data_IF_347596094488
#
_entry.id   IF_347596094488
#
_cell.length_a   1.000
_cell.length_b   1.000
_cell.length_c   1.000
_cell.angle_alpha   90.00
_cell.angle_beta   90.00
_cell.angle_gamma   90.00
#
_symmetry.space_group_name_H-M   'P 1'
#
loop_
_entity.id
_entity.type
_entity.pdbx_description
1 polymer ?
#
# COMPACT_ATOMS: atom_id res chain seq x y z
N UNK A 1 -10.65 10.48 -3.73
CA UNK A 1 -10.02 11.28 -4.52
C UNK A 1 -8.25 11.53 -4.63
N UNK A 2 -7.60 12.16 -6.03
CA UNK A 2 -6.60 12.41 -5.41
C UNK A 2 -5.13 11.06 -6.32
N UNK A 3 -4.71 11.61 -7.33
CA UNK A 3 -3.67 11.22 -7.79
C UNK A 3 -3.89 10.91 -9.46
N UNK A 4 -4.88 11.91 -10.12
CA UNK A 4 -4.71 12.30 -11.50
C UNK A 4 -4.75 13.81 -11.63
N UNK A 5 -4.42 14.54 -11.17
CA UNK A 5 -4.39 16.48 -10.94
C UNK A 5 -2.78 16.67 -11.40
N UNK A 6 -2.47 16.12 -12.12
CA UNK A 6 -0.85 16.35 -12.58
C UNK A 6 -0.32 16.83 -14.64
N UNK A 7 -1.55 16.09 -15.03
CA UNK A 7 -1.64 16.04 -16.80
C UNK A 7 -2.23 17.44 -16.92
N UNK A 8 -3.08 17.87 -16.84
CA UNK A 8 -3.92 19.27 -17.26
C UNK A 8 -4.33 20.04 -16.04
N UNK A 9 -3.11 20.91 -16.07
CA UNK A 9 -2.83 22.55 -15.77
C UNK A 9 -2.99 23.27 -16.96
N UNK A 10 -4.02 23.65 -16.80
CA UNK A 10 -4.68 25.15 -17.08
C UNK A 10 -4.12 25.72 -18.30
N UNK A 11 -4.23 25.96 -19.44
CA UNK A 11 -4.48 27.05 -20.37
C UNK A 11 -5.18 28.49 -19.95
N UNK A 12 -3.95 29.81 -19.87
CA UNK A 12 -3.71 30.67 -20.08
C UNK A 12 -2.37 31.48 -20.29
N UNK A 13 -2.83 32.11 -21.29
CA UNK A 13 -2.06 33.15 -22.03
C UNK A 13 -0.54 33.19 -21.89
N UNK A 14 -0.14 32.71 -22.83
CA UNK A 14 1.70 33.15 -23.15
C UNK A 14 1.03 33.13 -24.81
N UNK A 15 1.74 34.47 -25.77
CA UNK A 15 1.93 35.20 -26.76
C UNK A 15 1.80 34.22 -27.88
N UNK A 16 0.68 34.49 -28.92
CA UNK A 16 1.32 34.72 -30.18
C UNK A 16 2.88 35.08 -30.53
N UNK A 17 3.74 34.27 -30.64
CA UNK A 17 4.72 33.90 -31.36
C UNK A 17 4.94 32.84 -31.66
N UNK A 18 5.23 31.91 -33.13
CA UNK A 18 6.11 31.02 -33.12
C UNK A 18 5.33 29.29 -33.29
N UNK A 19 4.70 29.70 -34.53
CA UNK A 19 4.32 28.08 -35.19
C UNK A 19 3.92 28.70 -36.64
N UNK A 20 4.85 29.80 -37.38
CA UNK A 20 5.12 29.33 -38.45
C UNK A 20 6.26 28.08 -38.88
N UNK A 21 6.27 27.26 -38.78
CA UNK A 21 6.91 26.32 -39.28
C UNK A 21 6.42 25.74 -41.15
N UNK A 22 5.76 26.38 -41.51
CA UNK A 22 5.77 26.63 -43.22
C UNK A 22 7.20 26.54 -43.80
N UNK A 23 8.36 25.87 -43.27
CA UNK A 23 9.18 25.97 -44.59
C UNK A 23 8.90 26.69 -45.77
N UNK A 24 9.53 28.08 -45.36
CA UNK A 24 9.25 28.75 -46.56
C UNK A 24 10.37 28.37 -47.98
N UNK A 25 9.51 27.20 -48.79
CA UNK A 25 10.53 26.99 -50.30
C UNK A 25 11.46 28.33 -50.65
N UNK A 26 12.84 28.32 -50.20
CA UNK A 26 12.89 29.17 -50.76
C UNK A 26 13.47 29.40 -52.43
N UNK A 27 13.39 30.47 -53.10
CA UNK A 27 13.07 30.63 -54.52
C UNK A 27 14.71 30.58 -54.74
N UNK A 28 15.41 29.99 -54.05
CA UNK A 28 17.07 30.19 -54.37
C UNK A 28 17.75 28.91 -54.96
N UNK A 29 16.82 28.59 -55.69
CA UNK A 29 17.54 27.16 -56.65
C UNK A 29 18.14 27.63 -57.56
N UNK A 30 17.55 28.94 -58.43
CA UNK A 30 19.03 29.24 -59.48
C UNK A 30 20.00 29.99 -59.04
N UNK A 31 19.82 30.40 -57.96
CA UNK A 31 21.14 31.17 -57.32
C UNK A 31 22.25 30.38 -56.94
N UNK A 32 22.08 29.06 -56.45
CA UNK A 32 22.95 27.91 -56.28
C UNK A 32 23.79 27.55 -57.06
N UNK A 33 22.64 26.92 -58.40
CA UNK A 33 23.59 26.56 -59.64
C UNK A 33 24.69 27.07 -59.94
N UNK A 34 24.73 28.77 -60.11
CA UNK A 34 25.56 29.41 -60.22
C UNK A 34 26.82 29.61 -59.96
N UNK A 35 26.84 28.85 -58.55
CA UNK A 35 28.07 28.62 -57.52
C UNK A 35 28.83 27.54 -57.87
N UNK A 36 28.49 26.70 -58.66
CA UNK A 36 29.08 25.07 -58.73
C UNK A 36 29.86 24.62 -59.30
N UNK A 37 31.02 25.61 -59.37
CA UNK A 37 32.15 25.44 -60.14
C UNK A 37 33.51 24.37 -59.78
N UNK A 38 33.09 23.26 -58.55
CA UNK A 38 34.25 22.08 -58.57
C UNK A 38 33.17 21.19 -59.17
N UNK A 39 33.66 19.99 -59.88
CA UNK A 39 33.04 18.55 -59.70
C UNK A 39 32.59 17.96 -58.85
N UNK A 40 33.21 18.37 -57.84
CA UNK A 40 33.27 17.52 -56.29
C UNK A 40 31.74 18.33 -55.76
N UNK A 41 31.43 19.50 -55.74
CA UNK A 41 30.14 20.15 -55.21
C UNK A 41 29.04 19.33 -56.48
N UNK A 42 29.29 19.27 -57.41
CA UNK A 42 27.86 19.03 -57.92
C UNK A 42 27.62 17.59 -57.57
N UNK A 43 28.49 16.65 -57.19
CA UNK A 43 28.62 15.33 -57.13
C UNK A 43 27.24 15.25 -55.78
N UNK A 44 28.09 16.29 -54.69
CA UNK A 44 27.74 16.52 -53.34
C UNK A 44 25.91 17.04 -53.41
N UNK A 45 26.26 17.92 -54.30
CA UNK A 45 24.42 18.44 -54.23
C UNK A 45 23.43 17.22 -55.10
N UNK A 46 23.93 16.38 -55.68
CA UNK A 46 23.39 15.24 -56.58
C UNK A 46 23.13 14.14 -55.66
N UNK A 47 23.95 14.23 -54.30
CA UNK A 47 23.90 13.02 -53.70
C UNK A 47 22.86 13.26 -52.66
N UNK A 48 23.03 15.02 -52.28
CA UNK A 48 21.57 15.36 -50.86
C UNK A 48 20.61 15.32 -51.61
N UNK A 49 20.18 15.55 -52.79
CA UNK A 49 18.96 15.98 -53.34
C UNK A 49 18.26 14.29 -53.43
N UNK A 50 19.26 13.31 -53.65
CA UNK A 50 19.02 11.99 -53.94
C UNK A 50 18.76 11.26 -52.51
N UNK A 51 19.64 12.01 -51.64
CA UNK A 51 19.05 11.73 -50.01
C UNK A 51 17.44 11.93 -49.83
N UNK A 52 17.17 13.44 -50.44
CA UNK A 52 15.97 14.03 -49.86
C UNK A 52 14.95 12.93 -50.58
N UNK A 53 15.09 12.84 -51.83
CA UNK A 53 14.39 11.72 -52.41
C UNK A 53 13.87 10.57 -52.19
N UNK A 54 14.98 9.73 -51.65
CA UNK A 54 14.75 8.40 -50.78
C UNK A 54 14.24 8.57 -49.55
N UNK A 55 14.49 9.37 -48.82
CA UNK A 55 14.06 9.81 -48.21
C UNK A 55 12.23 10.62 -47.42
N UNK A 56 12.21 11.23 -48.37
CA UNK A 56 10.88 11.84 -49.10
C UNK A 56 9.62 10.55 -49.04
N UNK A 57 10.52 9.82 -50.13
CA UNK A 57 10.00 8.21 -50.50
C UNK A 57 9.61 7.14 -49.39
N UNK A 58 10.89 6.91 -48.59
CA UNK A 58 10.40 6.51 -47.41
C UNK A 58 9.00 6.97 -46.45
N UNK A 59 9.38 8.20 -45.94
CA UNK A 59 8.06 8.69 -45.21
C UNK A 59 6.77 8.95 -46.22
N UNK A 60 6.51 8.85 -47.10
CA UNK A 60 5.28 8.81 -47.90
C UNK A 60 4.77 7.33 -47.66
N UNK A 61 5.93 6.21 -48.00
CA UNK A 61 5.24 4.68 -47.64
C UNK A 61 4.99 4.76 -46.41
N UNK A 62 5.86 5.19 -45.66
CA UNK A 62 5.49 4.90 -44.31
C UNK A 62 3.75 5.52 -44.13
N UNK A 63 3.46 6.81 -44.04
CA UNK A 63 2.27 8.13 -43.87
C UNK A 63 1.21 7.00 -45.08
N UNK A 64 1.67 6.50 -46.23
CA UNK A 64 0.90 5.66 -47.17
C UNK A 64 0.13 4.20 -46.25
N UNK A 65 0.97 3.62 -45.31
CA UNK A 65 0.27 2.44 -44.38
C UNK A 65 -0.65 3.01 -43.34
N UNK A 66 -0.30 4.32 -42.62
CA UNK A 66 -0.88 4.54 -41.45
C UNK A 66 -1.93 5.14 -42.15
N UNK A 67 -2.02 5.73 -43.07
CA UNK A 67 -3.32 6.72 -43.64
C UNK A 67 -4.33 5.32 -44.13
N UNK A 68 -3.72 4.49 -44.90
CA UNK A 68 -4.93 3.60 -44.83
C UNK A 68 -5.57 2.85 -43.65
N UNK A 69 -4.84 2.62 -42.52
CA UNK A 69 -5.23 2.32 -41.51
C UNK A 69 -6.34 3.27 -40.93
N UNK A 70 -5.94 4.63 -40.84
CA UNK A 70 -6.57 5.22 -39.87
C UNK A 70 -8.06 5.02 -40.88
N UNK A 71 -8.23 5.00 -42.39
CA UNK A 71 -9.38 5.18 -43.46
C UNK A 71 -9.99 4.12 -43.23
N UNK A 72 -9.30 2.83 -43.07
CA UNK A 72 -9.98 1.76 -42.41
C UNK A 72 -11.18 1.23 -41.35
N UNK A 73 -10.53 1.85 -40.19
CA UNK A 73 -11.08 2.35 -38.49
C UNK A 73 -12.22 2.85 -39.21
N UNK A 74 -11.69 4.54 -39.82
CA UNK A 74 -13.26 5.52 -40.04
C UNK A 74 -14.25 4.49 -40.98
N UNK A 75 -13.95 3.87 -41.50
CA UNK A 75 -14.65 2.74 -42.62
C UNK A 75 -15.56 2.22 -41.83
N UNK A 76 -14.72 1.70 -40.73
CA UNK A 76 -15.41 0.61 -39.94
C UNK A 76 -16.81 1.21 -38.62
N UNK A 77 -16.02 2.16 -38.41
CA UNK A 77 -17.20 3.12 -37.79
C UNK A 77 -18.40 3.58 -38.50
N UNK A 78 -17.98 3.93 -39.41
CA UNK A 78 -19.51 4.34 -40.25
C UNK A 78 -20.09 2.90 -40.38
N UNK A 79 -19.56 1.80 -40.55
CA UNK A 79 -20.39 0.57 -40.72
C UNK A 79 -21.21 0.19 -39.43
N UNK A 80 -20.77 0.88 -38.01
CA UNK A 80 -21.15 0.39 -37.05
C UNK A 80 -22.20 1.42 -36.67
N UNK A 81 -22.08 2.79 -37.03
CA UNK A 81 -22.87 3.20 -37.46
C UNK A 81 -24.31 2.91 -37.63
N UNK A 82 -24.16 2.40 -39.07
CA UNK A 82 -25.53 1.86 -39.98
C UNK A 82 -26.02 0.57 -39.65
N UNK A 83 -25.46 0.36 -38.49
CA UNK A 83 -26.26 -1.05 -37.76
C UNK A 83 -27.95 -0.93 -37.47
N UNK A 84 -28.57 -1.35 -38.11
CA UNK A 84 -30.07 -1.17 -37.54
C UNK A 84 -30.24 -1.71 -35.63
N UNK A 85 -31.18 -0.99 -35.31
CA UNK A 85 -31.55 -0.53 -34.00
C UNK A 85 -31.32 -1.97 -33.16
N UNK A 86 -32.65 -3.01 -34.01
CA UNK A 86 -32.50 -4.22 -33.67
C UNK A 86 -31.54 -5.56 -33.02
N UNK A 87 -30.64 -5.01 -34.26
CA UNK A 87 -29.56 -6.12 -34.20
C UNK A 87 -28.45 -5.40 -33.65
N UNK A 88 -28.64 -3.93 -33.16
CA UNK A 88 -27.17 -3.03 -32.14
C UNK A 88 -27.48 -3.69 -30.65
N UNK A 89 -28.74 -4.38 -30.07
CA UNK A 89 -28.76 -4.79 -29.21
C UNK A 89 -27.86 -6.11 -28.44
N UNK A 90 -27.41 -6.38 -29.31
CA UNK A 90 -26.28 -7.85 -29.10
C UNK A 90 -25.34 -6.87 -28.79
N UNK A 91 -24.95 -6.17 -29.76
CA UNK A 91 -23.48 -5.58 -29.55
C UNK A 91 -23.48 -4.93 -28.60
N UNK A 92 -24.09 -3.83 -28.50
CA UNK A 92 -24.74 -2.91 -27.10
C UNK A 92 -24.52 -3.80 -25.98
N UNK A 93 -25.30 -4.90 -25.65
CA UNK A 93 -25.00 -5.77 -24.43
C UNK A 93 -23.85 -6.15 -23.82
N UNK A 94 -23.20 -6.66 -25.45
CA UNK A 94 -21.80 -6.83 -25.21
C UNK A 94 -20.41 -6.05 -24.68
N UNK A 95 -20.97 -4.80 -25.27
CA UNK A 95 -19.74 -3.86 -25.03
C UNK A 95 -20.48 -3.47 -23.29
N UNK A 96 -21.60 -3.04 -22.67
CA UNK A 96 -22.27 -3.06 -21.66
C UNK A 96 -21.26 -4.16 -20.41
N UNK A 97 -21.15 -5.34 -21.22
CA UNK A 97 -20.68 -6.14 -20.07
C UNK A 97 -18.86 -5.71 -19.80
N UNK A 98 -18.30 -5.77 -21.25
CA UNK A 98 -17.27 -5.46 -21.53
C UNK A 98 -16.48 -4.51 -20.47
N UNK A 99 -17.22 -3.09 -20.66
CA UNK A 99 -17.16 -1.96 -19.95
C UNK A 99 -17.18 -1.83 -18.53
N UNK A 100 -18.32 -2.80 -17.97
CA UNK A 100 -18.59 -3.31 -16.53
C UNK A 100 -17.76 -4.07 -16.24
N UNK A 101 -17.11 -5.45 -16.85
CA UNK A 101 -15.98 -6.07 -15.89
C UNK A 101 -14.65 -5.41 -16.50
N UNK A 102 -14.23 -4.81 -17.08
CA UNK A 102 -13.05 -4.33 -17.27
C UNK A 102 -13.04 -2.80 -15.77
N UNK A 103 -14.07 -2.75 -15.69
CA UNK A 103 -13.90 -1.44 -14.53
C UNK A 103 -14.23 -1.71 -13.14
N UNK A 104 -14.74 -3.52 -13.23
CA UNK A 104 -14.91 -4.05 -12.14
C UNK A 104 -13.33 -4.56 -11.59
N UNK A 105 -12.61 -4.81 -12.88
CA UNK A 105 -11.31 -5.81 -13.14
C UNK A 105 -10.49 -4.58 -12.24
N UNK A 106 -10.42 -3.74 -12.93
CA UNK A 106 -9.19 -1.84 -12.62
C UNK A 106 -9.42 -2.15 -11.36
N UNK A 107 -11.16 -2.07 -10.65
CA UNK A 107 -10.96 -1.66 -9.35
C UNK A 107 -10.64 -2.70 -7.97
N UNK A 108 -10.32 -4.15 -8.84
CA UNK A 108 -9.94 -5.03 -7.55
C UNK A 108 -8.29 -4.80 -7.64
N UNK A 109 -7.45 -4.64 -8.86
CA UNK A 109 -6.23 -4.42 -9.28
C UNK A 109 -5.67 -3.26 -8.60
N UNK A 110 -6.31 -1.73 -8.47
CA UNK A 110 -6.09 -1.06 -7.54
C UNK A 110 -6.54 -1.02 -6.43
N UNK A 111 -6.74 -2.07 -5.74
CA UNK A 111 -6.88 -2.13 -4.18
C UNK A 111 -5.69 -2.21 -3.19
N UNK A 112 -5.44 -1.68 -2.51
CA UNK A 112 -4.34 -1.67 -1.45
C UNK A 112 -4.87 -2.38 -0.34
N UNK A 113 -4.17 -3.07 -0.34
CA UNK A 113 -3.53 -4.62 0.66
C UNK A 113 -2.30 -4.19 2.18
N UNK A 114 -2.68 -4.49 3.34
CA UNK A 114 -1.56 -4.22 3.94
C UNK A 114 -1.08 -5.72 4.50
N UNK A 115 -1.35 -6.55 3.70
CA UNK A 115 -0.85 -8.17 3.97
C UNK A 115 0.31 -8.07 2.88
N UNK A 116 1.51 -8.96 2.94
CA UNK A 116 2.76 -8.95 2.47
C UNK A 116 2.78 -10.39 1.47
N UNK A 117 3.46 -10.32 0.67
CA UNK A 117 3.14 -11.45 -0.01
C UNK A 117 3.72 -12.91 0.41
N UNK A 118 4.78 -13.00 1.57
CA UNK A 118 5.16 -13.32 2.60
C UNK A 118 3.91 -14.40 3.39
N UNK A 119 3.82 -13.06 4.07
CA UNK A 119 2.54 -13.35 5.09
C UNK A 119 1.24 -14.36 4.10
N UNK A 120 0.99 -13.73 3.35
CA UNK A 120 -0.13 -14.50 1.90
C UNK A 120 -0.06 -16.41 2.19
N UNK A 121 1.61 -16.34 1.24
CA UNK A 121 1.42 -17.31 1.10
C UNK A 121 1.32 -18.47 2.76
N UNK A 122 1.68 -17.77 3.28
CA UNK A 122 1.52 -18.14 5.02
C UNK A 122 0.56 -18.17 5.20
N UNK A 123 -0.53 -17.60 5.06
CA UNK A 123 -1.89 -17.85 5.34
C UNK A 123 -2.69 -19.10 4.58
N UNK A 124 -1.81 -18.95 3.43
CA UNK A 124 -2.43 -20.39 2.30
C UNK A 124 -2.16 -21.85 2.69
N UNK A 125 -0.69 -21.92 3.26
CA UNK A 125 -0.59 -22.81 3.53
C UNK A 125 -1.24 -23.74 5.21
N UNK A 126 -1.43 -22.62 5.99
CA UNK A 126 -2.28 -22.83 7.55
C UNK A 126 -3.66 -22.68 7.35
N UNK A 127 -3.95 -22.37 6.10
CA UNK A 127 -5.56 -21.85 6.19
C UNK A 127 -7.09 -22.64 6.62
N UNK A 128 -6.51 -24.15 7.19
CA UNK A 128 -7.12 -24.94 7.46
C UNK A 128 -7.35 -24.69 9.33
N UNK A 129 -6.44 -24.69 9.55
CA UNK A 129 -6.03 -24.35 10.86
C UNK A 129 -5.84 -23.00 11.50
N UNK A 130 -5.67 -22.24 11.08
CA UNK A 130 -5.96 -20.55 11.13
C UNK A 130 -6.90 -20.25 11.79
N UNK A 131 -8.17 -20.93 11.73
CA UNK A 131 -9.70 -20.12 12.66
C UNK A 131 -9.59 -20.78 13.92
N UNK A 132 -8.98 -21.94 14.04
CA UNK A 132 -8.70 -22.77 15.11
C UNK A 132 -7.64 -21.57 15.78
N UNK A 133 -6.33 -21.37 15.26
CA UNK A 133 -5.39 -20.84 16.21
C UNK A 133 -5.53 -19.46 16.33
N UNK A 134 -6.13 -19.00 15.67
CA UNK A 134 -7.02 -17.47 15.96
C UNK A 134 -8.06 -17.09 17.36
N UNK A 135 -8.72 -18.46 17.26
CA UNK A 135 -9.48 -18.51 18.77
C UNK A 135 -8.70 -18.85 20.06
N UNK A 136 -7.80 -20.09 19.75
CA UNK A 136 -7.17 -20.10 20.63
C UNK A 136 -5.54 -18.89 21.53
N UNK A 137 -5.51 -18.32 19.93
CA UNK A 137 -4.40 -17.29 20.34
C UNK A 137 -5.85 -16.11 20.97
N UNK A 138 -6.84 -15.76 20.91
CA UNK A 138 -7.22 -14.83 21.82
C UNK A 138 -7.64 -15.34 22.79
N UNK A 139 -8.02 -16.44 23.40
CA UNK A 139 -8.13 -17.40 24.74
C UNK A 139 -6.68 -17.00 25.33
N UNK A 140 -5.54 -17.63 24.67
CA UNK A 140 -4.19 -16.85 25.35
C UNK A 140 -3.50 -15.47 26.00
N UNK A 141 -4.18 -14.76 25.19
CA UNK A 141 -3.89 -13.33 25.43
C UNK A 141 -5.34 -12.62 26.63
N UNK A 142 -6.00 -13.33 26.79
CA UNK A 142 -7.30 -13.05 27.49
C UNK A 142 -6.47 -14.01 28.42
N UNK A 143 -6.41 -14.80 28.20
CA UNK A 143 -6.00 -15.66 30.12
C UNK A 143 -4.61 -15.36 30.55
N UNK A 144 -3.76 -14.26 29.73
CA UNK A 144 -2.74 -13.35 30.14
C UNK A 144 -3.08 -12.35 30.60
N UNK A 145 -4.17 -11.74 30.84
CA UNK A 145 -5.12 -10.81 31.10
C UNK A 145 -5.41 -10.99 32.52
N UNK A 146 -6.21 -12.58 32.66
CA UNK A 146 -6.25 -12.86 33.91
C UNK A 146 -5.40 -13.07 34.76
N UNK A 147 -4.07 -13.98 34.46
CA UNK A 147 -3.33 -14.07 34.85
C UNK A 147 -2.06 -13.15 35.80
N UNK A 148 -1.61 -11.91 35.12
CA UNK A 148 -1.60 -10.53 35.59
C UNK A 148 -2.63 -9.98 36.30
N UNK A 149 -3.77 -10.23 36.00
CA UNK A 149 -4.57 -9.16 37.40
C UNK A 149 -4.27 -10.41 38.68
N UNK A 150 -4.49 -11.90 38.75
CA UNK A 150 -4.02 -12.37 39.74
C UNK A 150 -2.38 -12.03 40.75
N UNK A 151 -1.34 -11.93 39.48
CA UNK A 151 0.01 -11.39 40.38
C UNK A 151 -0.53 -10.06 40.90
N UNK A 152 -1.45 -9.18 40.65
CA UNK A 152 -1.35 -7.79 40.92
C UNK A 152 -2.02 -8.37 42.63
N UNK A 153 -2.92 -9.33 42.53
CA UNK A 153 -3.72 -9.41 43.53
C UNK A 153 -3.04 -10.14 44.50
N UNK A 154 -2.26 -11.46 44.38
CA UNK A 154 -1.08 -11.86 45.27
C UNK A 154 -0.05 -10.57 45.80
N UNK A 155 0.32 -10.26 44.94
CA UNK A 155 1.31 -9.22 45.48
C UNK A 155 0.52 -8.05 46.46
N UNK A 156 -0.46 -7.31 46.33
CA UNK A 156 -1.31 -6.77 47.42
C UNK A 156 -1.43 -7.94 48.30
N UNK A 157 -1.73 -8.88 48.61
CA UNK A 157 -2.03 -10.07 49.59
C UNK A 157 -0.85 -9.96 50.14
N UNK A 158 0.36 -10.54 49.85
CA UNK A 158 2.02 -10.54 49.80
C UNK A 158 1.97 -9.46 50.64
N UNK A 159 1.73 -7.76 50.36
CA UNK A 159 2.23 -6.96 51.29
C UNK A 159 1.25 -6.25 52.17
N UNK A 160 0.15 -6.48 52.32
CA UNK A 160 -0.79 -6.79 53.18
C UNK A 160 -0.31 -7.53 54.61
N UNK A 161 0.20 -8.79 54.50
CA UNK A 161 0.39 -9.84 55.33
C UNK A 161 2.11 -9.26 55.77
N UNK A 162 2.90 -8.84 55.18
CA UNK A 162 4.04 -7.93 56.02
C UNK A 162 3.79 -6.45 56.66
N UNK A 163 2.71 -6.06 56.21
CA UNK A 163 2.30 -4.79 56.52
C UNK A 163 1.39 -5.63 58.36
N UNK A 164 0.14 -6.57 58.32
CA UNK A 164 0.05 -6.94 59.25
C UNK A 164 1.38 -7.91 60.27
N UNK A 165 2.36 -8.42 59.95
CA UNK A 165 3.70 -8.90 60.40
C UNK A 165 4.53 -8.08 61.31
N UNK A 166 4.24 -6.73 60.55
CA UNK A 166 5.24 -5.02 61.30
C UNK A 166 4.35 -4.39 62.11
N UNK A 167 2.76 -4.34 62.02
CA UNK A 167 2.38 -4.01 63.21
C UNK A 167 2.55 -4.38 64.32
N UNK A 168 2.31 -6.49 64.14
CA UNK A 168 2.23 -7.45 65.43
C UNK A 168 3.65 -7.00 65.54
N UNK A 169 4.94 -6.88 64.85
CA UNK A 169 6.08 -6.61 65.88
C UNK A 169 6.21 -5.30 66.55
N UNK A 170 5.46 -4.49 65.55
CA UNK A 170 5.43 -3.21 66.66
C UNK A 170 4.62 -3.18 68.07
N UNK A 171 3.50 -3.74 68.08
CA UNK A 171 2.93 -4.16 69.14
C UNK A 171 3.36 -5.14 70.35
N UNK A 172 4.61 -5.50 70.26
CA UNK A 172 5.13 -6.56 70.52
C UNK A 172 6.33 -5.86 71.62
N UNK A 173 6.81 -5.07 70.51
CA UNK A 173 7.65 -3.78 70.89
C UNK A 173 7.53 -2.55 71.81
N UNK A 174 6.20 -2.32 71.76
CA UNK A 174 5.71 -1.25 72.48
C UNK A 174 5.00 -1.99 74.00
N UNK A 175 4.66 -3.81 74.13
CA UNK A 175 4.38 -4.28 75.06
C UNK A 175 5.81 -4.13 76.18
N UNK A 176 7.08 -4.60 75.18
CA UNK A 176 8.67 -4.72 76.44
C UNK A 176 8.38 -3.62 76.53
N UNK A 177 8.16 -2.24 75.91
CA UNK A 177 8.37 -0.94 76.71
C UNK A 177 7.20 -0.46 77.96
N UNK A 178 6.46 -0.86 77.83
CA UNK A 178 4.92 -0.90 79.11
C UNK A 178 5.57 -2.24 80.04
N UNK A 179 6.29 -3.89 79.54
CA UNK A 179 6.73 -4.18 80.52
C UNK A 179 7.97 -3.25 81.44
N UNK A 180 8.90 -2.77 80.90
CA UNK A 180 9.88 -1.94 81.12
C UNK A 180 9.28 -0.43 82.36
N UNK A 181 8.32 -0.07 81.82
CA UNK A 181 8.07 1.39 82.63
C UNK A 181 7.37 0.70 83.60
N UNK A 182 6.00 -0.14 83.92
CA UNK A 182 5.63 -0.67 84.67
C UNK A 182 6.50 -1.25 85.64
N UNK A 183 7.28 -1.93 85.55
CA UNK A 183 8.62 -2.59 86.43
C UNK A 183 9.35 -1.52 87.18
N UNK A 184 9.42 -0.52 86.63
CA UNK A 184 10.15 0.88 87.19
C UNK A 184 8.97 1.47 88.45
N UNK A 185 7.80 1.56 87.54
CA UNK A 185 6.80 2.58 88.65
C UNK A 185 6.54 1.55 89.94
N UNK A 186 6.43 -0.24 89.61
CA UNK A 186 6.37 -0.27 90.30
C UNK A 186 7.50 -0.32 91.78
N UNK A 187 8.60 -0.45 91.27
CA UNK A 187 10.09 -0.52 92.33
C UNK A 187 10.16 1.18 92.69
N UNK A 188 9.27 2.12 91.90
CA UNK A 188 9.51 3.90 92.69
C UNK A 188 7.86 3.50 93.85
N UNK A 189 7.14 3.32 93.45
CA UNK A 189 6.33 2.90 94.69
C UNK A 189 6.64 2.12 95.88
N UNK A 190 7.29 0.87 95.55
CA UNK A 190 7.69 0.47 97.00
C UNK A 190 8.79 1.00 97.74
N UNK A 191 9.96 1.96 97.01
CA UNK A 191 10.62 2.62 97.40
C UNK A 191 9.69 3.61 98.26
N UNK A 192 9.15 4.74 97.90
CA UNK A 192 8.09 5.80 98.75
C UNK A 192 7.39 4.92 99.67
N UNK A 193 6.83 3.58 99.81
CA UNK A 193 6.10 3.14 100.44
C UNK A 193 6.78 2.98 101.56
N UNK A 194 7.91 1.96 101.36
CA UNK A 194 8.90 1.81 102.53
C UNK A 194 9.49 3.22 103.37
N UNK A 195 10.19 4.17 102.71
CA UNK A 195 10.24 5.51 103.19
C UNK A 195 9.27 5.92 104.06
N UNK A 196 7.90 6.06 103.71
CA UNK A 196 6.76 6.43 104.57
C UNK A 196 6.21 5.55 105.45
N UNK A 197 6.46 4.56 105.73
CA UNK A 197 6.52 3.97 106.64
C UNK A 197 7.41 4.03 107.81
N UNK A 198 8.62 3.70 107.65
CA UNK A 198 9.87 4.23 108.30
C UNK A 198 9.73 5.47 109.17
N UNK A 199 9.22 6.52 108.32
CA UNK A 199 9.20 7.81 108.83
C UNK A 199 7.91 8.24 109.76
N UNK A 200 6.81 7.80 108.96
CA UNK A 200 5.48 8.24 109.85
C UNK A 200 5.24 7.27 110.65
N UNK A 201 5.68 6.55 111.07
CA UNK A 201 4.83 4.65 111.69
C UNK A 201 3.86 4.24 111.41
N UNK A 202 2.84 4.67 110.03
CA UNK A 202 1.88 4.00 109.79
C UNK A 202 1.90 3.09 109.30
N UNK A 203 0.65 1.74 109.18
CA UNK A 203 1.11 0.80 108.62
C UNK A 203 0.43 1.10 107.01
N UNK A 204 1.68 0.83 106.46
CA UNK A 204 1.30 0.34 104.75
C UNK A 204 1.07 -1.02 104.06
N UNK A 205 0.69 -1.71 105.18
CA UNK A 205 0.21 -3.28 104.62
C UNK A 205 -0.42 -3.02 103.28
N UNK A 206 -1.00 -2.52 103.16
CA UNK A 206 -2.92 -2.02 102.21
C UNK A 206 -2.38 -1.61 101.25
N UNK A 207 -1.24 -0.43 101.04
CA UNK A 207 -0.87 0.26 99.64
C UNK A 207 0.13 -0.48 99.02
N UNK A 208 1.14 -1.51 100.24
CA UNK A 208 1.56 -2.58 99.24
C UNK A 208 0.54 -3.66 98.69
N UNK A 209 -0.18 -4.16 99.30
CA UNK A 209 -0.69 -5.23 98.58
C UNK A 209 -1.71 -5.00 97.32
N UNK A 210 -1.77 -3.52 97.45
CA UNK A 210 -2.89 -2.81 95.84
C UNK A 210 -1.55 -2.67 94.77
N UNK A 211 -0.29 -2.74 95.23
CA UNK A 211 0.59 -2.32 94.20
C UNK A 211 1.40 -4.17 93.56
N UNK A 212 0.97 -4.79 94.78
CA UNK A 212 1.65 -6.25 94.20
C UNK A 212 0.49 -6.72 93.25
N UNK A 213 -0.87 -6.47 93.78
CA UNK A 213 -1.95 -6.86 92.71
C UNK A 213 -1.63 -6.26 91.44
N UNK A 214 -1.84 -4.74 91.22
CA UNK A 214 -1.85 -4.34 90.65
C UNK A 214 -0.42 -4.60 89.61
N UNK A 215 0.32 -5.25 89.69
CA UNK A 215 1.74 -5.54 89.49
C UNK A 215 1.38 -7.17 88.59
N UNK A 216 0.90 -7.66 89.19
CA UNK A 216 0.03 -9.09 89.41
C UNK A 216 -0.79 -9.23 88.20
N UNK A 217 -1.44 -8.11 87.86
CA UNK A 217 -2.62 -7.96 86.82
C UNK A 217 -2.06 -7.51 85.25
N UNK A 218 -0.62 -6.60 85.83
CA UNK A 218 -0.14 -6.12 84.49
C UNK A 218 0.50 -7.02 83.57
N UNK A 219 1.48 -7.82 84.86
CA UNK A 219 2.34 -9.01 84.20
C UNK A 219 1.55 -10.18 83.00
N UNK A 220 0.21 -10.44 83.85
CA UNK A 220 -0.45 -11.85 83.39
C UNK A 220 -0.78 -10.92 82.07
N UNK A 221 -1.55 -9.82 81.41
CA UNK A 221 -1.94 -9.42 80.70
C UNK A 221 -1.14 -9.12 79.88
N UNK A 222 0.54 -8.21 80.40
CA UNK A 222 1.53 -8.40 79.27
C UNK A 222 1.87 -9.92 78.73
N UNK A 223 1.94 -10.86 79.76
CA UNK A 223 2.48 -12.33 78.98
C UNK A 223 1.10 -13.10 77.86
N UNK A 224 0.05 -12.70 78.19
CA UNK A 224 -1.14 -13.17 77.55
C UNK A 224 -1.05 -12.39 75.89
N UNK A 225 -0.78 -11.28 76.01
CA UNK A 225 -0.84 -10.54 74.48
C UNK A 225 0.53 -10.61 74.08
N UNK A 226 1.40 -10.90 74.72
CA UNK A 226 2.91 -10.84 73.90
C UNK A 226 3.03 -12.76 73.17
N UNK A 227 2.17 -13.74 74.42
CA UNK A 227 1.87 -14.70 73.76
C UNK A 227 1.40 -14.99 72.63
N UNK A 228 0.34 -14.37 72.64
CA UNK A 228 -0.49 -14.11 71.25
C UNK A 228 -0.27 -13.33 69.91
N UNK A 229 0.63 -12.58 70.32
CA UNK A 229 1.16 -11.76 69.25
C UNK A 229 2.69 -12.86 68.58
N UNK A 230 3.26 -13.65 69.63
CA UNK A 230 4.06 -14.45 69.31
C UNK A 230 3.23 -15.45 68.15
N UNK A 231 2.13 -16.31 68.63
CA UNK A 231 1.84 -17.01 67.77
C UNK A 231 1.07 -16.23 66.33
N UNK A 232 0.83 -15.06 66.37
CA UNK A 232 0.24 -14.75 65.45
C UNK A 232 1.33 -14.36 64.31
N UNK A 233 2.45 -13.84 64.70
CA UNK A 233 3.66 -13.72 63.59
C UNK A 233 4.07 -14.96 62.85
N UNK A 234 3.72 -16.23 63.63
CA UNK A 234 3.73 -17.28 63.52
C UNK A 234 2.86 -17.82 62.27
N UNK A 235 1.65 -17.57 62.90
CA UNK A 235 0.63 -18.17 61.83
C UNK A 235 0.20 -16.98 60.11
N UNK A 236 1.02 -15.89 60.45
CA UNK A 236 1.31 -14.41 59.24
C UNK A 236 2.41 -15.12 58.23
N UNK A 237 3.37 -15.75 59.04
CA UNK A 237 4.99 -15.75 58.06
C UNK A 237 4.54 -17.15 57.43
N UNK A 238 3.62 -18.20 57.85
CA UNK A 238 2.75 -19.26 57.18
C UNK A 238 1.56 -18.84 55.98
N UNK A 239 1.11 -17.97 56.38
CA UNK A 239 0.40 -17.30 55.27
C UNK A 239 1.04 -16.71 54.08
N UNK A 240 1.98 -16.13 54.32
CA UNK A 240 2.89 -15.25 53.44
C UNK A 240 3.70 -15.96 52.78
N UNK A 241 4.31 -17.30 53.32
CA UNK A 241 4.94 -18.16 52.18
C UNK A 241 4.26 -18.80 51.72
N UNK A 242 3.01 -18.91 52.03
CA UNK A 242 1.89 -19.52 50.66
C UNK A 242 1.58 -18.86 50.06
N UNK A 243 1.33 -17.67 50.05
CA UNK A 243 0.81 -16.19 49.05
C UNK A 243 2.30 -16.41 47.83
N UNK A 244 3.61 -16.35 48.91
CA UNK A 244 5.16 -16.30 48.24
C UNK A 244 4.72 -17.28 47.37
N UNK A 245 4.54 -18.63 47.68
CA UNK A 245 4.47 -20.05 46.58
C UNK A 245 3.36 -19.58 45.27
N UNK A 246 2.08 -19.13 45.77
CA UNK A 246 1.32 -18.88 44.83
C UNK A 246 1.30 -18.13 43.42
N UNK A 247 2.09 -16.85 44.60
CA UNK A 247 2.69 -15.84 43.18
C UNK A 247 3.87 -16.69 42.31
N UNK A 248 5.17 -17.17 43.27
CA UNK A 248 5.52 -17.68 41.85
C UNK A 248 5.17 -19.05 41.02
N UNK A 249 4.06 -19.79 41.35
CA UNK A 249 3.60 -20.36 40.57
C UNK A 249 2.78 -20.19 39.75
N UNK A 250 1.92 -18.62 39.66
CA UNK A 250 1.51 -17.38 38.61
C UNK A 250 2.20 -16.66 38.29
N UNK A 251 3.59 -16.61 38.53
CA UNK A 251 4.51 -16.30 37.77
C UNK A 251 5.19 -16.74 36.30
N UNK A 252 5.24 -18.37 36.88
CA UNK A 252 5.39 -19.35 35.87
C UNK A 252 4.98 -19.65 34.73
N UNK A 253 3.65 -19.39 34.92
CA UNK A 253 2.17 -19.74 34.05
C UNK A 253 2.32 -18.47 33.18
N UNK A 254 2.62 -17.41 33.59
CA UNK A 254 2.14 -16.28 33.16
C UNK A 254 3.77 -15.86 31.76
N UNK A 255 4.89 -16.27 32.48
CA UNK A 255 6.10 -16.64 31.49
C UNK A 255 5.79 -17.50 30.35
N UNK A 256 5.54 -18.50 30.45
CA UNK A 256 4.95 -19.85 30.01
C UNK A 256 3.80 -19.41 29.16
N UNK A 257 2.80 -18.44 29.37
CA UNK A 257 1.81 -18.39 28.22
C UNK A 257 2.60 -16.86 27.25
N UNK A 258 3.41 -16.01 28.02
CA UNK A 258 3.98 -14.83 27.04
C UNK A 258 4.77 -16.00 26.25
N UNK A 259 5.83 -16.82 26.68
CA UNK A 259 6.17 -17.70 25.29
C UNK A 259 5.35 -18.20 23.95
N UNK A 260 4.50 -18.78 24.58
CA UNK A 260 3.55 -19.26 23.81
C UNK A 260 2.89 -18.11 22.77
N UNK A 261 2.44 -17.06 23.47
CA UNK A 261 2.25 -15.75 22.74
C UNK A 261 3.54 -15.47 21.50
N UNK A 262 4.37 -14.99 22.26
CA UNK A 262 5.34 -14.74 21.08
C UNK A 262 5.99 -15.58 19.90
N UNK A 263 5.59 -16.89 20.08
CA UNK A 263 6.02 -18.03 19.16
C UNK A 263 4.78 -17.44 17.72
N UNK A 264 3.46 -17.74 18.44
CA UNK A 264 1.98 -17.52 18.11
C UNK A 264 2.69 -15.81 16.66
N UNK A 265 2.66 -14.70 17.95
CA UNK A 265 2.87 -13.55 16.92
C UNK A 265 4.07 -13.80 15.81
N UNK A 266 5.53 -14.56 16.33
CA UNK A 266 6.38 -14.69 15.22
C UNK A 266 6.08 -15.40 14.01
N UNK A 267 5.40 -16.52 14.36
CA UNK A 267 5.11 -17.64 13.15
C UNK A 267 3.99 -16.75 12.51
N UNK A 268 2.99 -15.82 12.26
CA UNK A 268 2.48 -15.25 11.69
C UNK A 268 2.52 -13.91 11.65
N UNK A 269 4.04 -13.53 11.92
CA UNK A 269 4.67 -11.99 11.47
C UNK A 269 3.36 -10.83 12.10
N UNK A 270 2.63 -11.20 13.25
CA UNK A 270 1.90 -10.26 14.05
C UNK A 270 2.19 -10.01 15.13
N UNK A 271 1.42 -8.82 16.34
CA UNK A 271 1.72 -8.92 17.55
C UNK A 271 0.85 -9.13 18.39
N UNK A 272 -0.37 -9.09 17.63
CA UNK A 272 -1.52 -9.26 18.61
C UNK A 272 -2.82 -10.22 17.68
N UNK A 273 -4.34 -10.52 18.35
CA UNK A 273 -4.69 -11.15 18.29
C UNK A 273 -5.80 -10.43 16.82
N UNK A 274 -5.64 -9.10 17.01
CA UNK A 274 -6.63 -8.33 16.64
C UNK A 274 -5.42 -7.77 15.31
N UNK A 275 -4.63 -8.00 15.41
CA UNK A 275 -3.65 -7.82 14.02
C UNK A 275 -3.38 -9.26 13.42
N UNK A 276 -3.67 -10.23 13.56
CA UNK A 276 -3.98 -11.53 13.41
C UNK A 276 -5.32 -11.64 12.71
N UNK A 277 -6.64 -11.04 12.83
CA UNK A 277 -7.59 -11.08 12.41
C UNK A 277 -7.85 -10.85 11.33
N UNK A 278 -7.53 -9.22 11.20
CA UNK A 278 -7.46 -8.23 10.35
C UNK A 278 -6.65 -8.80 9.43
N UNK A 279 -5.56 -9.81 9.59
CA UNK A 279 -4.77 -9.98 8.47
C UNK A 279 -5.33 -11.36 7.22
N UNK A 280 -6.21 -11.96 8.44
CA UNK A 280 -7.00 -13.15 8.15
C UNK A 280 -8.25 -12.88 7.26
N UNK A 281 -9.04 -11.77 7.67
CA UNK A 281 -9.89 -11.30 6.79
C UNK A 281 -9.63 -10.68 5.65
N UNK A 282 -8.44 -10.14 5.54
CA UNK A 282 -8.15 -9.48 4.12
C UNK A 282 -7.32 -10.59 3.34
N UNK A 283 -6.95 -11.31 4.07
CA UNK A 283 -6.81 -12.87 2.72
C UNK A 283 -7.65 -13.35 2.35
N UNK A 284 -8.58 -13.73 3.36
CA UNK A 284 -9.73 -14.34 2.98
C UNK A 284 -10.58 -13.31 1.47
N UNK A 285 -10.82 -11.75 2.00
CA UNK A 285 -11.06 -11.21 0.55
C UNK A 285 -10.00 -10.88 -0.45
N UNK A 286 -8.98 -11.39 -0.30
CA UNK A 286 -8.22 -11.70 -1.86
C UNK A 286 -8.73 -12.77 -2.27
N UNK A 287 -8.23 -13.84 -1.81
CA UNK A 287 -8.86 -15.08 -2.29
C UNK A 287 -10.11 -14.86 -2.99
N UNK A 288 -11.16 -14.35 -2.59
CA UNK A 288 -12.41 -14.14 -2.86
C UNK A 288 -12.59 -12.97 -3.78
N UNK A 289 -11.57 -12.18 -3.77
CA UNK A 289 -11.34 -11.27 -4.82
C UNK A 289 -10.66 -12.22 -6.16
N UNK A 290 -9.69 -12.76 -5.69
CA UNK A 290 -8.99 -13.51 -6.98
C UNK A 290 -10.00 -14.46 -7.89
N UNK A 291 -11.03 -15.12 -7.34
CA UNK A 291 -12.01 -15.99 -7.58
C UNK A 291 -12.90 -15.47 -8.62
N UNK A 292 -13.39 -14.13 -8.53
CA UNK A 292 -13.90 -13.40 -8.85
C UNK A 292 -13.38 -12.68 -10.17
N UNK A 293 -12.02 -12.14 -9.77
CA UNK A 293 -11.40 -11.76 -11.01
C UNK A 293 -11.13 -12.62 -12.26
N UNK A 294 -10.75 -13.97 -11.76
CA UNK A 294 -10.43 -15.29 -12.57
C UNK A 294 -11.87 -15.43 -13.19
N UNK A 295 -13.02 -15.25 -12.73
CA UNK A 295 -14.47 -15.25 -13.12
C UNK A 295 -15.11 -14.65 -13.92
N UNK A 296 -14.64 -13.26 -13.86
CA UNK A 296 -14.77 -11.67 -14.29
C UNK A 296 -13.87 -11.68 -15.83
N UNK A 297 -12.79 -12.46 -15.59
CA UNK A 297 -11.60 -12.53 -16.86
C UNK A 297 -12.31 -13.17 -18.15
N UNK A 298 -12.46 -14.45 -17.56
CA UNK A 298 -13.70 -15.35 -18.79
C UNK A 298 -14.76 -14.97 -18.72
N UNK A 299 -15.61 -14.38 -17.96
CA UNK A 299 -16.78 -13.23 -18.63
C UNK A 299 -16.19 -12.25 -19.86
N UNK A 300 -15.20 -11.86 -19.60
CA UNK A 300 -14.75 -10.55 -20.33
C UNK A 300 -14.51 -11.48 -21.41
N UNK A 301 -13.53 -12.46 -21.91
CA UNK A 301 -13.00 -12.75 -23.26
C UNK A 301 -14.22 -13.29 -23.64
N UNK A 302 -15.56 -13.99 -23.05
CA UNK A 302 -16.49 -14.47 -23.59
C UNK A 302 -17.29 -13.68 -24.18
N UNK A 303 -17.63 -12.18 -23.56
CA UNK A 303 -18.16 -10.89 -24.41
C UNK A 303 -17.34 -10.48 -25.12
N UNK A 304 -16.40 -9.90 -24.79
CA UNK A 304 -15.15 -9.84 -26.08
C UNK A 304 -15.43 -10.66 -27.32
N UNK A 305 -15.17 -11.84 -27.43
CA UNK A 305 -15.32 -12.64 -28.46
C UNK A 305 -17.22 -12.30 -29.26
N UNK A 306 -17.69 -12.86 -28.51
CA UNK A 306 -19.64 -11.82 -28.67
C UNK A 306 -19.17 -10.56 -29.46
N UNK A 307 -18.40 -10.04 -28.65
CA UNK A 307 -18.98 -8.37 -29.73
C UNK A 307 -17.92 -8.41 -30.66
N UNK A 308 -16.58 -9.08 -30.83
CA UNK A 308 -15.87 -9.63 -32.41
C UNK A 308 -16.90 -10.30 -33.48
N UNK A 309 -17.37 -11.05 -33.21
CA UNK A 309 -18.27 -11.72 -33.71
C UNK A 309 -19.23 -10.87 -34.31
N UNK A 310 -19.85 -10.32 -33.70
CA UNK A 310 -21.46 -9.63 -34.03
C UNK A 310 -20.53 -8.62 -35.09
N UNK A 311 -19.87 -7.90 -34.93
CA UNK A 311 -18.98 -6.76 -35.57
C UNK A 311 -18.56 -7.36 -36.68
N UNK A 312 -17.84 -8.73 -36.93
CA UNK A 312 -17.29 -9.25 -38.08
C UNK A 312 -18.27 -9.42 -39.13
N UNK A 313 -19.93 -10.07 -38.69
CA UNK A 313 -20.92 -9.77 -39.33
C UNK A 313 -21.44 -9.00 -40.62
N UNK A 314 -21.49 -7.77 -39.65
CA UNK A 314 -20.87 -6.61 -40.50
C UNK A 314 -19.89 -5.76 -41.56
N UNK A 315 -19.19 -6.92 -41.54
CA UNK A 315 -18.19 -6.56 -42.61
C UNK A 315 -17.33 -5.62 -41.56
N UNK A 316 -17.02 -5.48 -40.14
CA UNK A 316 -16.01 -5.09 -39.67
C UNK A 316 -14.57 -5.16 -39.81
N UNK A 317 -13.69 -4.48 -40.06
CA UNK A 317 -12.67 -5.38 -40.60
C UNK A 317 -11.27 -5.11 -39.41
N UNK A 318 -11.53 -4.32 -38.64
CA UNK A 318 -10.80 -4.09 -37.40
C UNK A 318 -11.31 -4.27 -35.98
N UNK A 319 -12.28 -5.37 -35.96
CA UNK A 319 -13.21 -5.79 -35.04
C UNK A 319 -12.73 -5.62 -33.55
N UNK A 320 -11.37 -6.31 -33.25
CA UNK A 320 -10.83 -6.39 -32.48
C UNK A 320 -10.43 -5.07 -31.63
N UNK A 321 -10.36 -3.74 -32.16
CA UNK A 321 -9.81 -2.50 -31.73
C UNK A 321 -10.85 -2.36 -30.74
N UNK A 322 -12.32 -2.64 -31.14
CA UNK A 322 -13.58 -2.19 -30.43
C UNK A 322 -13.89 -2.79 -29.15
N UNK A 323 -12.88 -4.05 -28.74
CA UNK A 323 -13.35 -4.19 -27.27
C UNK A 323 -12.42 -3.63 -26.29
N UNK A 324 -11.47 -2.49 -26.61
CA UNK A 324 -10.88 -1.42 -25.91
C UNK A 324 -11.56 -0.09 -26.30
N UNK A 325 -12.89 -0.12 -26.89
CA UNK A 325 -13.16 1.21 -26.67
C UNK A 325 -15.04 1.23 -26.75
N UNK A 326 -15.60 -0.43 -25.84
CA UNK A 326 -16.66 -0.18 -25.71
C UNK A 326 -17.52 1.16 -25.31
N UNK A 327 -17.43 2.02 -24.75
CA UNK A 327 -18.27 3.47 -24.72
C UNK A 327 -17.87 4.09 -26.14
N UNK A 328 -17.24 3.51 -26.75
CA UNK A 328 -17.95 4.44 -28.03
C UNK A 328 -19.00 3.48 -28.82
N UNK A 329 -18.93 2.43 -28.76
CA UNK A 329 -20.20 1.92 -29.07
C UNK A 329 -21.64 2.16 -28.51
N UNK A 330 -21.35 2.80 -27.23
CA UNK A 330 -22.68 2.73 -26.15
C UNK A 330 -23.03 4.25 -26.53
N UNK A 331 -21.88 5.00 -26.61
CA UNK A 331 -22.25 6.60 -26.64
C UNK A 331 -21.77 7.19 -27.90
N UNK A 332 -22.75 7.64 -28.11
CA UNK A 332 -22.62 8.67 -29.81
C UNK A 332 -21.62 9.32 -29.53
N UNK A 333 -21.77 10.49 -28.44
CA UNK A 333 -20.31 11.44 -28.07
C UNK A 333 -19.23 10.92 -28.22
N UNK A 334 -18.83 9.87 -27.49
CA UNK A 334 -17.52 8.76 -27.49
C UNK A 334 -16.87 8.43 -29.00
N UNK A 335 -18.10 8.61 -29.48
CA UNK A 335 -17.99 7.50 -30.89
C UNK A 335 -17.42 9.20 -31.87
N UNK A 336 -18.04 9.80 -31.60
CA UNK A 336 -18.14 11.56 -32.61
C UNK A 336 -16.65 12.25 -31.80
N UNK A 337 -16.17 12.14 -30.67
CA UNK A 337 -14.62 12.03 -30.30
C UNK A 337 -13.57 11.53 -30.83
N UNK A 338 -14.07 10.38 -30.90
CA UNK A 338 -12.78 9.46 -31.83
C UNK A 338 -12.67 9.48 -33.41
N UNK A 339 -14.11 9.59 -33.70
CA UNK A 339 -13.97 10.10 -35.28
C UNK A 339 -13.07 11.36 -35.56
N UNK A 340 -13.41 12.21 -34.83
CA UNK A 340 -13.17 13.47 -34.38
C UNK A 340 -11.17 13.51 -34.39
N UNK A 341 -10.84 12.97 -33.80
CA UNK A 341 -9.55 12.48 -33.71
C UNK A 341 -8.73 11.93 -34.53
N UNK A 342 -9.30 10.72 -35.06
CA UNK A 342 -9.03 10.09 -36.00
C UNK A 342 -8.82 10.65 -37.77
N UNK A 343 -10.06 11.64 -37.98
CA UNK A 343 -9.85 12.62 -39.14
C UNK A 343 -8.39 13.92 -38.75
N UNK A 344 -8.63 14.03 -37.56
CA UNK A 344 -7.86 15.36 -37.59
C UNK A 344 -6.17 14.45 -38.02
N UNK A 345 -5.85 12.95 -37.35
CA UNK A 345 -4.89 12.19 -37.52
C UNK A 345 -4.51 12.07 -39.03
N UNK A 346 -5.88 11.48 -39.58
CA UNK A 346 -6.06 11.36 -41.03
C UNK A 346 -5.58 13.05 -42.11
N UNK A 347 -5.96 14.02 -41.51
CA UNK A 347 -5.91 15.76 -42.49
C UNK A 347 -4.17 15.71 -42.00
N UNK A 348 -3.41 15.37 -41.28
CA UNK A 348 -2.08 16.01 -41.15
C UNK A 348 -1.50 14.32 -41.76
N UNK A 349 -1.36 13.20 -41.63
CA UNK A 349 -0.97 12.24 -43.16
C UNK A 349 -1.31 12.80 -44.65
N UNK A 350 -2.23 13.54 -44.79
CA UNK A 350 -2.47 13.83 -46.17
C UNK A 350 -1.28 15.04 -46.27
N UNK A 351 -1.14 16.11 -45.59
CA UNK A 351 -0.48 17.12 -45.28
C UNK A 351 1.14 16.66 -45.12
N UNK A 352 1.18 15.50 -44.72
CA UNK A 352 2.57 15.21 -44.68
C UNK A 352 2.89 14.16 -45.95
N UNK A 353 2.21 13.05 -46.82
CA UNK A 353 2.47 12.90 -47.81
C UNK A 353 2.61 13.75 -49.02
N UNK A 354 1.97 14.74 -49.06
CA UNK A 354 1.61 16.41 -49.89
C UNK A 354 3.04 16.98 -50.18
N UNK A 355 3.65 17.39 -48.58
CA UNK A 355 4.94 17.87 -48.18
C UNK A 355 6.39 17.45 -48.87
N UNK A 356 5.81 15.52 -48.20
CA UNK A 356 7.26 14.82 -49.21
C UNK A 356 7.18 14.70 -50.10
N UNK A 357 5.67 14.71 -51.25
CA UNK A 357 5.81 14.89 -52.64
C UNK A 357 6.20 16.04 -52.81
N UNK A 358 5.71 17.13 -52.65
CA UNK A 358 6.11 18.55 -52.87
C UNK A 358 8.29 18.74 -52.69
N UNK A 359 8.40 18.15 -51.53
CA UNK A 359 10.29 18.05 -51.60
C UNK A 359 10.91 17.32 -52.23
N UNK A 360 10.39 15.49 -52.85
CA UNK A 360 10.70 14.93 -53.80
C UNK A 360 10.59 15.75 -55.23
N UNK A 361 9.15 16.25 -55.60
CA UNK A 361 9.46 16.89 -56.32
C UNK A 361 10.65 18.03 -57.41
N UNK A 362 10.82 18.59 -55.89
CA UNK A 362 11.26 19.84 -55.92
C UNK A 362 13.22 19.60 -56.03
N UNK A 363 13.34 18.32 -55.25
CA UNK A 363 14.86 17.90 -55.23
C UNK A 363 14.73 17.24 -56.83
N UNK A 364 14.29 16.44 -57.43
CA UNK A 364 14.14 16.12 -58.90
C UNK A 364 14.22 17.18 -59.56
N UNK A 365 13.92 18.45 -59.68
CA UNK A 365 13.79 19.84 -60.19
C UNK A 365 15.15 19.96 -60.24
N UNK A 366 15.87 20.13 -59.04
CA UNK A 366 17.13 20.88 -58.71
C UNK A 366 18.34 19.81 -59.14
N UNK A 367 17.80 18.69 -59.35
CA UNK A 367 19.19 17.12 -60.03
C UNK A 367 18.61 17.57 -61.41
N UNK A 368 17.64 17.82 -62.26
CA UNK A 368 17.51 17.94 -63.68
C UNK A 368 18.03 19.43 -64.05
N UNK A 369 17.78 20.68 -63.19
CA UNK A 369 18.46 21.67 -63.35
C UNK A 369 20.00 21.99 -63.60
N UNK A 370 20.85 21.58 -62.61
CA UNK A 370 22.01 20.31 -62.58
C UNK A 370 22.51 20.28 -63.79
N UNK A 371 22.22 18.73 -64.40
CA UNK A 371 21.79 18.21 -65.10
C UNK A 371 21.87 18.65 -66.72
N UNK A 372 20.51 19.84 -67.20
CA UNK A 372 20.70 20.80 -67.77
C UNK A 372 21.52 21.37 -67.96
N UNK A 373 21.96 21.84 -67.01
CA UNK A 373 23.34 23.25 -66.45
C UNK A 373 24.47 22.98 -66.93
N UNK A 374 24.74 21.56 -67.07
CA UNK A 374 26.26 20.58 -66.86
C UNK A 374 25.62 19.08 -67.40
N UNK A 375 25.99 19.13 -68.54
CA UNK A 375 25.92 17.73 -69.37
C UNK A 375 27.12 16.78 -68.79
N UNK A 376 28.18 17.22 -68.05
CA UNK A 376 28.84 15.84 -68.12
C UNK A 376 28.77 15.00 -66.42
N UNK A 377 27.81 15.90 -66.24
CA UNK A 377 27.54 15.76 -64.69
C UNK A 377 26.26 14.24 -64.72
N UNK A 378 25.45 13.86 -66.03
CA UNK A 378 24.66 13.31 -66.11
C UNK A 378 24.79 12.03 -66.29
N UNK A 379 26.13 11.43 -66.31
CA UNK A 379 26.36 10.09 -65.68
C UNK A 379 26.57 9.65 -64.28
N UNK A 380 26.93 10.61 -63.60
CA UNK A 380 27.60 10.52 -62.28
C UNK A 380 26.08 10.46 -61.96
N UNK A 381 24.98 11.55 -62.27
CA UNK A 381 23.49 11.80 -61.63
C UNK A 381 22.76 10.01 -61.49
N UNK A 382 23.05 9.66 -62.66
CA UNK A 382 22.47 8.46 -63.19
C UNK A 382 22.81 7.13 -61.75
N UNK A 383 23.68 7.11 -61.72
CA UNK A 383 24.96 6.47 -60.62
C UNK A 383 24.65 6.99 -59.16
N UNK A 384 24.56 7.78 -59.32
CA UNK A 384 23.59 8.04 -57.49
C UNK A 384 22.79 7.85 -57.57
N UNK A 385 21.69 7.76 -58.60
CA UNK A 385 20.02 7.97 -58.77
C UNK A 385 19.78 6.24 -58.75
N UNK A 386 21.12 5.13 -59.34
CA UNK A 386 20.74 4.09 -59.08
C UNK A 386 21.48 3.59 -57.73
N UNK A 387 22.24 4.28 -57.11
CA UNK A 387 22.53 3.42 -56.00
C UNK A 387 21.55 3.75 -54.58
N UNK A 388 20.44 5.11 -55.01
CA UNK A 388 19.59 5.31 -54.11
C UNK A 388 18.02 4.56 -54.28
N UNK A 389 18.48 3.52 -55.22
CA UNK A 389 17.03 2.80 -56.09
C UNK A 389 15.32 3.51 -57.10
N UNK A 390 16.52 4.96 -56.98
CA UNK A 390 15.33 6.04 -57.52
C UNK A 390 15.03 5.29 -59.23
N UNK A 391 13.75 4.80 -59.33
CA UNK A 391 13.49 5.08 -60.85
C UNK A 391 13.26 5.87 -61.54
N UNK A 392 14.20 6.26 -62.83
CA UNK A 392 14.48 7.31 -63.92
C UNK A 392 13.19 7.98 -64.22
N UNK A 393 12.23 6.79 -64.20
CA UNK A 393 10.95 7.55 -64.71
C UNK A 393 10.54 8.67 -63.57
N UNK A 394 10.63 8.66 -62.27
CA UNK A 394 10.50 9.48 -61.30
C UNK A 394 11.58 11.09 -62.07
N UNK A 395 12.55 11.30 -62.82
CA UNK A 395 13.06 12.10 -63.37
C UNK A 395 12.44 12.82 -64.25
N UNK A 396 12.30 11.39 -65.21
CA UNK A 396 11.71 11.88 -66.69
C UNK A 396 10.72 12.22 -67.17
N UNK A 397 9.53 12.71 -66.02
CA UNK A 397 8.32 13.12 -65.58
C UNK A 397 7.90 14.01 -65.26
N UNK A 398 8.03 15.14 -64.43
CA UNK A 398 7.61 15.80 -63.26
C UNK A 398 6.73 15.96 -62.92
#
# INVERSE_FOLDING_TARGET
MGWLGRLFGKSNNLDTEDNKGLIRLNNSNKDQIVGLNSHTDRKGYIKENSEIIAESYRQIEESKVEYQAVTSYLTDMQKIDRIPTLEREAIEDAARNILNLSKERNNIRNRQYNITDIQYRLFEQYEMQLPKELTSLKEAESYQDDIEGDIDRLEKEKQNFLDEQNEIINKQSFLKGIAKTTFVVILVLFAIFALLSSTSGVEMTLPFLMTVLMGMGSALYIFMEARKNAHDVKMIQLKLNKVIMLANKVAIKSVNNRNYLDYCYSKYMVVSYEQLKKRWEQYIKIKDENKRFESNSQLLEFYNDILIKELKKYKVTDSEIWIYQPSAILDSREMVEVRHRLNVRRQKLRERIQANKEQQKEAAKAIMSLIKAYPDSEAEAISILKKYKIKQDVILNP
#
